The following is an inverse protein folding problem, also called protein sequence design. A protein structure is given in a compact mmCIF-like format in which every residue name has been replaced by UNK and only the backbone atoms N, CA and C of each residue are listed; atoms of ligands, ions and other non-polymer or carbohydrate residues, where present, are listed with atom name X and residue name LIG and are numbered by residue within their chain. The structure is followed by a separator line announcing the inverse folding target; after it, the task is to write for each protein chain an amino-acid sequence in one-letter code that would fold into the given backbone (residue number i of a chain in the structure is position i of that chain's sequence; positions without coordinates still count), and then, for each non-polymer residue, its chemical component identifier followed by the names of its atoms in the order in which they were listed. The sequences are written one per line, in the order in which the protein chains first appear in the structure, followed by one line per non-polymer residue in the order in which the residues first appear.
data_IF_355404805928
#
_entry.id   IF_355404805928
#
_cell.length_a   1.000
_cell.length_b   1.000
_cell.length_c   1.000
_cell.angle_alpha   90.00
_cell.angle_beta   90.00
_cell.angle_gamma   90.00
#
_symmetry.space_group_name_H-M   'P 1'
#
loop_
_entity.id
_entity.type
_entity.pdbx_description
1 polymer ?
#
# COMPACT_ATOMS: atom_id res chain seq x y z
N UNK A 1 18.89 -0.18 13.22
CA UNK A 1 17.41 -0.94 13.09
C UNK A 1 15.93 -0.50 13.51
N UNK A 2 14.65 0.54 13.65
CA UNK A 2 14.17 0.46 14.32
C UNK A 2 12.93 -0.26 14.37
N UNK A 3 12.49 -1.08 14.49
CA UNK A 3 10.82 -1.88 14.32
C UNK A 3 9.91 -1.02 14.20
N UNK A 4 9.78 -0.38 13.39
CA UNK A 4 8.27 -0.18 12.55
C UNK A 4 7.22 -1.16 12.74
N UNK A 5 6.20 -1.00 14.29
CA UNK A 5 5.37 -1.82 13.73
C UNK A 5 4.37 -1.36 13.24
N UNK A 6 3.89 -1.75 11.73
CA UNK A 6 2.36 -1.50 10.92
C UNK A 6 1.52 -1.90 11.15
N UNK A 7 0.83 -1.80 10.94
CA UNK A 7 -0.83 -2.52 10.58
C UNK A 7 -0.17 -3.88 10.12
N UNK A 8 0.25 -3.50 8.62
CA UNK A 8 0.17 -4.59 8.05
C UNK A 8 1.11 -3.97 6.56
N UNK A 9 1.71 -5.33 6.06
CA UNK A 9 2.65 -4.23 5.15
C UNK A 9 1.65 -3.52 3.92
N UNK A 10 0.88 -3.22 3.79
CA UNK A 10 0.36 -2.58 2.88
C UNK A 10 0.35 -1.14 3.29
N UNK A 11 0.30 -1.08 4.78
CA UNK A 11 0.55 0.37 5.40
C UNK A 11 2.06 0.60 5.42
N UNK A 12 3.01 -0.45 5.66
CA UNK A 12 4.44 -0.34 5.34
C UNK A 12 4.65 0.38 3.95
N UNK A 13 4.09 -0.29 3.15
CA UNK A 13 4.34 -0.04 1.51
C UNK A 13 3.62 1.65 1.28
N UNK A 14 3.01 1.86 2.11
CA UNK A 14 2.16 3.15 2.21
C UNK A 14 2.98 4.35 2.80
N UNK A 15 3.75 3.59 3.45
CA UNK A 15 4.56 4.54 4.43
C UNK A 15 5.84 4.44 3.70
N UNK A 16 6.63 4.07 2.88
CA UNK A 16 7.79 3.62 1.43
C UNK A 16 8.59 2.77 2.08
N UNK A 17 8.01 1.92 2.78
CA UNK A 17 9.04 0.70 3.49
C UNK A 17 8.56 -0.48 2.16
N UNK A 18 10.10 -0.77 2.18
CA UNK A 18 10.18 -2.35 1.20
C UNK A 18 10.14 -3.66 2.26
N UNK A 19 10.04 -4.49 1.81
CA UNK A 19 9.90 -5.36 2.60
C UNK A 19 10.98 -6.15 3.31
N UNK A 20 11.17 -6.79 4.23
CA UNK A 20 12.20 -6.54 4.62
C UNK A 20 13.17 -8.03 3.63
N UNK A 21 14.47 -7.62 3.52
CA UNK A 21 15.70 -9.08 2.98
C UNK A 21 15.75 -10.07 3.69
N UNK A 22 15.78 -9.87 5.16
CA UNK A 22 16.13 -10.54 6.12
C UNK A 22 14.62 -11.29 6.54
N UNK A 23 14.11 -11.26 7.12
CA UNK A 23 12.74 -11.49 7.54
C UNK A 23 11.42 -12.42 6.85
N UNK A 24 11.53 -11.71 5.26
CA UNK A 24 10.60 -11.56 4.21
C UNK A 24 11.14 -11.69 3.14
N UNK A 25 12.25 -12.86 3.16
CA UNK A 25 13.16 -12.89 1.80
C UNK A 25 12.55 -12.91 0.68
N UNK A 26 11.25 -14.15 0.74
CA UNK A 26 10.25 -14.24 -0.50
C UNK A 26 9.25 -13.04 -1.01
N UNK A 27 8.86 -12.13 0.00
CA UNK A 27 8.63 -11.07 -0.70
C UNK A 27 9.06 -9.81 -0.95
N UNK A 28 10.53 -10.02 -0.37
CA UNK A 28 11.39 -9.26 -0.95
C UNK A 28 11.66 -8.70 -2.30
N UNK A 29 11.92 -10.62 -2.62
CA UNK A 29 12.59 -10.97 -4.02
C UNK A 29 10.75 -10.39 -5.13
N UNK A 30 9.75 -11.08 -4.74
CA UNK A 30 8.85 -10.28 -5.49
C UNK A 30 8.80 -8.94 -5.39
N UNK A 31 8.70 -8.16 -4.60
CA UNK A 31 9.08 -6.76 -4.49
C UNK A 31 10.09 -6.32 -5.55
N UNK A 32 11.02 -6.35 -5.51
CA UNK A 32 12.36 -6.29 -5.93
C UNK A 32 12.45 -6.49 -7.75
N UNK A 33 11.48 -7.76 -7.51
CA UNK A 33 11.04 -8.41 -9.52
C UNK A 33 10.72 -7.34 -9.92
N UNK A 34 9.07 -6.95 -9.02
CA UNK A 34 8.03 -6.45 -9.73
C UNK A 34 8.86 -5.04 -10.05
N UNK A 35 8.95 -4.45 -9.06
CA UNK A 35 9.58 -2.52 -8.42
C UNK A 35 10.67 -2.89 -10.02
N UNK A 36 11.39 -3.59 -10.44
CA UNK A 36 12.55 -3.71 -11.11
C UNK A 36 11.68 -3.81 -12.74
N UNK A 37 11.07 -4.53 -12.83
CA UNK A 37 10.51 -4.29 -14.19
C UNK A 37 9.35 -3.53 -14.68
N UNK A 38 8.93 -1.92 -13.07
CA UNK A 38 8.02 -1.46 -13.47
C UNK A 38 8.79 0.00 -14.03
N UNK A 39 10.53 -0.20 -13.35
CA UNK A 39 11.25 0.60 -13.68
C UNK A 39 12.28 0.60 -15.12
N UNK A 40 11.36 -0.49 -15.48
CA UNK A 40 12.12 -0.86 -17.07
C UNK A 40 13.70 -1.69 -16.68
N UNK A 41 14.16 -1.64 -15.83
CA UNK A 41 15.55 -2.58 -15.20
C UNK A 41 15.88 -3.72 -16.01
N UNK A 42 16.62 -4.37 -16.63
CA UNK A 42 16.83 -5.73 -17.21
C UNK A 42 17.28 -6.30 -16.14
N UNK A 43 17.10 -6.43 -15.04
CA UNK A 43 17.99 -7.36 -13.51
C UNK A 43 17.40 -6.29 -12.46
N UNK A 44 17.54 -7.44 -11.17
CA UNK A 44 17.08 -6.53 -10.13
C UNK A 44 17.63 -5.39 -9.62
N UNK A 45 17.20 -4.59 -9.24
CA UNK A 45 17.59 -3.16 -8.65
C UNK A 45 17.96 -3.79 -7.13
N UNK A 46 19.32 -3.15 -6.82
CA UNK A 46 20.01 -2.85 -5.68
C UNK A 46 19.28 -2.40 -4.43
N UNK A 47 19.15 -2.90 -2.99
CA UNK A 47 18.02 -2.39 -2.25
C UNK A 47 18.46 -0.88 -1.98
N UNK A 48 19.88 -0.09 -1.84
CA UNK A 48 20.20 1.36 -1.64
C UNK A 48 19.50 2.00 -2.82
N UNK A 49 19.41 1.63 -4.30
CA UNK A 49 19.00 1.95 -5.09
C UNK A 49 17.20 2.15 -4.64
N UNK A 50 16.64 1.45 -4.51
CA UNK A 50 15.26 1.21 -4.17
C UNK A 50 14.97 2.46 -2.64
N UNK A 51 15.69 1.80 -1.76
CA UNK A 51 15.50 2.76 -0.71
C UNK A 51 15.87 4.68 -0.54
N UNK A 52 16.68 4.74 -1.81
CA UNK A 52 16.84 6.31 -1.93
C UNK A 52 15.65 6.57 -2.82
N UNK A 53 15.01 6.05 -3.91
CA UNK A 53 13.56 6.22 -4.36
C UNK A 53 12.69 6.19 -3.69
N UNK A 54 12.31 5.72 -2.54
CA UNK A 54 11.45 5.59 -1.53
C UNK A 54 11.80 6.36 -0.42
N UNK A 55 12.77 7.22 -0.43
CA UNK A 55 13.24 8.07 0.06
C UNK A 55 12.52 9.59 -0.32
N UNK A 56 13.24 9.53 -1.22
CA UNK A 56 12.41 11.05 -2.26
C UNK A 56 11.24 10.73 -2.37
N UNK A 57 10.24 10.08 -2.66
CA UNK A 57 8.97 9.89 -3.01
C UNK A 57 8.07 9.85 -1.27
N UNK A 58 9.01 10.19 -0.25
CA UNK A 58 8.57 9.68 1.09
C UNK A 58 7.55 11.22 1.28
N UNK A 59 8.55 12.17 1.41
CA UNK A 59 8.61 13.12 2.13
C UNK A 59 8.96 14.35 1.20
N UNK A 60 8.55 15.42 1.27
CA UNK A 60 8.13 16.66 0.65
C UNK A 60 8.95 17.56 1.20
N UNK A 61 9.48 18.88 -0.06
CA UNK A 61 10.70 19.71 0.86
C UNK A 61 10.19 20.32 2.32
N UNK A 62 8.87 19.95 2.81
CA UNK A 62 7.95 20.61 4.28
C UNK A 62 7.84 19.42 4.87
N UNK A 63 8.47 19.00 4.80
CA UNK A 63 8.43 17.27 5.66
C UNK A 63 6.58 16.51 5.70
N UNK A 64 6.03 17.48 4.58
CA UNK A 64 4.83 16.66 4.28
C UNK A 64 4.32 15.17 3.44
N UNK A 65 3.54 14.52 3.74
CA UNK A 65 3.65 13.28 2.81
C UNK A 65 3.59 13.80 1.26
N UNK A 66 4.44 12.92 0.19
CA UNK A 66 3.93 13.00 -1.33
C UNK A 66 3.10 12.69 -1.61
N UNK A 67 2.27 13.40 -2.24
CA UNK A 67 0.77 12.56 -2.58
C UNK A 67 1.40 12.90 -4.54
N UNK A 68 0.13 12.57 -4.84
CA UNK A 68 -0.05 12.89 -6.56
C UNK A 68 -1.04 11.99 -6.95
N UNK A 69 -2.10 12.99 -7.83
CA UNK A 69 -3.26 12.75 -8.07
C UNK A 69 -3.68 11.75 -8.87
N UNK A 70 -4.28 10.72 -9.12
CA UNK A 70 -5.35 9.47 -9.81
C UNK A 70 -6.49 9.65 -9.93
N UNK A 71 -7.04 8.87 -10.80
CA UNK A 71 -8.59 8.52 -10.66
C UNK A 71 -8.64 7.18 -9.60
N UNK A 72 -9.06 7.20 -8.52
CA UNK A 72 -9.21 6.13 -7.56
C UNK A 72 -9.80 4.88 -7.75
N UNK A 73 -10.38 4.74 -9.04
CA UNK A 73 -11.10 3.23 -9.40
C UNK A 73 -10.37 3.04 -10.50
N UNK A 74 -8.70 3.45 -10.98
CA UNK A 74 -7.84 3.04 -11.80
C UNK A 74 -6.43 2.67 -11.05
N UNK A 75 -6.46 2.49 -9.80
CA UNK A 75 -5.29 2.24 -8.92
C UNK A 75 -5.57 1.22 -9.04
N UNK A 76 -4.13 0.21 -8.32
CA UNK A 76 -4.11 -1.31 -8.31
C UNK A 76 -4.17 -1.38 -6.68
N UNK A 77 -5.16 -2.51 -6.18
CA UNK A 77 -5.41 -3.38 -5.28
C UNK A 77 -4.29 -3.05 -4.00
N UNK A 78 -4.15 -2.62 -3.01
CA UNK A 78 -3.18 -2.12 -1.54
C UNK A 78 -2.94 -0.61 -1.99
N UNK A 79 -3.38 0.50 -3.19
CA UNK A 79 -2.77 1.70 -2.86
C UNK A 79 -3.57 2.49 -2.02
N UNK A 80 -2.88 3.39 -1.04
CA UNK A 80 -3.66 4.41 -0.16
C UNK A 80 -3.61 5.37 -0.50
N UNK A 81 -5.03 6.08 -0.16
CA UNK A 81 -5.51 7.33 -0.86
C UNK A 81 -6.04 8.28 0.26
N UNK A 82 -6.14 9.66 -0.23
CA UNK A 82 -6.97 10.63 0.59
C UNK A 82 -7.60 11.39 -0.41
N UNK A 83 -8.74 12.01 0.40
CA UNK A 83 -9.68 12.89 -0.61
C UNK A 83 -9.73 14.32 -0.39
N UNK A 84 -9.99 15.42 -1.24
CA UNK A 84 -9.72 16.77 -0.82
C UNK A 84 -10.82 17.03 0.26
N UNK A 85 -12.04 16.65 0.58
CA UNK A 85 -13.26 16.74 0.78
C UNK A 85 -12.90 15.93 2.62
N UNK A 86 -12.09 15.41 2.55
CA UNK A 86 -11.63 14.16 3.89
C UNK A 86 -9.80 14.20 4.04
N UNK A 87 -9.28 15.33 3.80
CA UNK A 87 -7.45 15.19 4.12
C UNK A 87 -6.65 14.26 5.00
N UNK A 88 -7.72 14.37 6.16
CA UNK A 88 -6.90 13.52 7.10
C UNK A 88 -6.73 12.05 7.20
N UNK A 89 -8.12 11.30 6.71
CA UNK A 89 -8.78 10.16 6.35
C UNK A 89 -7.68 9.29 5.43
N UNK A 90 -7.48 8.31 5.26
CA UNK A 90 -6.81 7.23 4.81
C UNK A 90 -7.80 6.28 4.24
N UNK A 91 -7.91 5.72 2.80
CA UNK A 91 -8.40 4.52 2.60
C UNK A 91 -7.24 3.74 1.44
N UNK A 92 -7.59 2.43 1.77
CA UNK A 92 -7.09 1.05 0.94
C UNK A 92 -7.76 1.14 -0.25
N UNK A 93 -7.42 1.13 -1.77
CA UNK A 93 -8.30 0.24 -2.96
C UNK A 93 -7.91 -0.98 -3.07
N UNK A 94 -9.23 -1.86 -2.87
CA UNK A 94 -9.24 -2.96 -3.18
C UNK A 94 -10.35 -4.05 -3.72
N UNK A 95 -10.06 -4.32 -4.73
CA UNK A 95 -11.42 -4.94 -5.43
C UNK A 95 -12.13 -4.30 -6.18
N UNK A 96 -11.91 -2.84 -6.83
CA UNK A 96 -12.33 -1.33 -6.65
C UNK A 96 -13.30 -0.92 -6.04
N UNK A 97 -13.35 -1.41 -4.29
CA UNK A 97 -13.96 -0.24 -3.55
C UNK A 97 -13.00 0.18 -2.79
N UNK A 98 -13.19 1.21 -1.72
CA UNK A 98 -12.82 1.79 -0.59
C UNK A 98 -12.71 1.55 0.31
N UNK A 99 -11.84 0.93 0.94
CA UNK A 99 -11.73 0.82 2.68
C UNK A 99 -11.46 1.81 3.09
N UNK A 100 -11.90 2.32 4.69
CA UNK A 100 -11.13 3.67 5.55
C UNK A 100 -10.12 2.62 6.21
N UNK A 101 -8.98 2.81 6.53
CA UNK A 101 -8.12 2.96 7.19
C UNK A 101 -8.17 3.20 8.60
N UNK A 102 -7.57 2.58 9.74
CA UNK A 102 -7.57 3.09 11.22
C UNK A 102 -6.24 2.21 11.95
N UNK A 103 -5.41 2.82 12.75
CA UNK A 103 -4.87 1.78 13.42
C UNK A 103 -5.12 0.88 14.22
N UNK A 104 -6.73 0.68 14.15
CA UNK A 104 -7.07 -0.83 14.60
C UNK A 104 -7.58 -1.83 13.55
N UNK A 105 -7.41 -1.52 12.25
CA UNK A 105 -7.78 -2.15 11.19
C UNK A 105 -8.48 -1.21 10.36
N UNK A 106 -8.63 -2.01 8.95
CA UNK A 106 -9.68 -1.88 8.29
C UNK A 106 -11.78 -1.41 8.40
N UNK A 107 -11.77 -0.24 8.40
CA UNK A 107 -13.34 -0.05 8.50
C UNK A 107 -14.49 -1.04 7.01
N UNK A 108 -15.60 -0.85 7.41
CA UNK A 108 -16.60 -1.29 6.19
C UNK A 108 -15.69 -0.68 4.88
N UNK A 109 -16.16 -1.57 3.69
CA UNK A 109 -16.58 -1.02 2.06
C UNK A 109 -17.18 0.34 2.18
N UNK A 110 -17.22 1.52 1.81
CA UNK A 110 -17.55 2.65 1.79
C UNK A 110 -18.07 3.09 -0.07
N UNK A 111 -18.01 1.89 -0.84
CA UNK A 111 -18.26 2.69 -1.99
C UNK A 111 -17.27 2.12 -3.51
N UNK A 112 -17.73 2.60 -3.94
CA UNK A 112 -16.61 2.40 -5.31
C UNK A 112 -15.68 3.25 -5.47
N UNK A 113 -14.26 2.71 -5.35
CA UNK A 113 -13.43 3.98 -5.99
C UNK A 113 -13.79 4.82 -7.57
N UNK A 114 -14.82 4.60 -8.49
CA UNK A 114 -14.81 4.92 -9.97
C UNK A 114 -14.60 6.35 -9.91
N UNK A 115 -14.03 6.88 -10.68
CA UNK A 115 -14.71 8.67 -11.09
C UNK A 115 -14.25 9.81 -10.07
N UNK A 116 -13.82 9.09 -9.14
CA UNK A 116 -13.24 9.38 -7.75
C UNK A 116 -11.71 10.40 -7.97
N UNK A 117 -11.15 11.68 -8.13
CA UNK A 117 -9.91 11.93 -7.87
C UNK A 117 -9.31 12.13 -6.25
N UNK A 118 -8.83 11.17 -6.45
CA UNK A 118 -7.84 10.81 -4.76
C UNK A 118 -6.15 11.32 -4.87
N UNK A 119 -5.89 11.65 -3.75
CA UNK A 119 -4.43 11.97 -3.40
C UNK A 119 -4.10 10.74 -3.10
N UNK A 120 -3.01 10.37 -3.97
CA UNK A 120 -2.04 8.53 -3.51
C UNK A 120 -1.02 9.76 -2.75
N UNK A 121 -1.87 8.44 -1.60
CA UNK A 121 -0.75 8.32 -0.79
C UNK A 121 0.67 7.47 -0.41
N UNK A 122 0.60 5.78 -1.48
CA UNK A 122 1.49 5.10 -1.73
C UNK A 122 2.73 5.85 -2.71
N UNK A 123 3.81 5.46 -1.98
CA UNK A 123 4.46 6.30 -2.88
C UNK A 123 4.44 5.61 -4.75
N UNK A 124 4.53 6.52 -5.57
CA UNK A 124 4.50 6.14 -7.25
C UNK A 124 5.25 4.97 -7.21
N UNK A 125 6.30 4.90 -7.31
CA UNK A 125 6.97 3.69 -7.24
C UNK A 125 6.60 2.09 -6.39
N UNK A 126 5.98 2.31 -5.94
CA UNK A 126 5.05 1.41 -5.14
C UNK A 126 4.10 0.58 -6.07
N UNK A 127 3.45 2.14 -6.50
CA UNK A 127 2.14 1.47 -7.11
C UNK A 127 2.14 1.19 -8.75
N UNK A 128 3.20 1.38 -9.01
CA UNK A 128 4.07 1.71 -10.24
C UNK A 128 4.32 -0.74 -10.08
N UNK A 129 5.02 -0.90 -8.78
CA UNK A 129 5.31 -2.26 -8.70
C UNK A 129 4.30 -3.33 -8.06
N UNK A 130 2.98 -2.18 -7.49
CA UNK A 130 1.71 -3.16 -7.82
C UNK A 130 0.89 -3.56 -9.41
N UNK A 131 1.19 -2.25 -10.08
CA UNK A 131 0.66 -2.61 -11.28
C UNK A 131 1.16 -3.60 -11.89
N UNK A 132 2.83 -3.57 -11.99
CA UNK A 132 3.80 -4.62 -12.29
C UNK A 132 3.44 -6.19 -11.65
N UNK A 133 2.34 -6.35 -10.92
CA UNK A 133 1.83 -7.45 -10.56
C UNK A 133 2.38 -7.92 -8.84
N UNK A 134 2.92 -6.77 -8.37
CA UNK A 134 3.31 -7.50 -6.65
C UNK A 134 1.61 -7.13 -5.65
N UNK A 135 1.08 -7.82 -5.47
CA UNK A 135 0.24 -7.78 -4.39
C UNK A 135 0.81 -7.66 -2.70
N UNK A 136 0.81 -6.41 -2.45
CA UNK A 136 1.11 -6.69 -1.14
C UNK A 136 0.49 -7.73 -0.20
N UNK A 137 0.45 -7.77 1.43
CA UNK A 137 -0.07 -8.66 2.11
C UNK A 137 -0.76 -7.81 3.37
N UNK A 138 -1.95 -8.21 3.90
CA UNK A 138 -2.44 -7.56 4.47
C UNK A 138 -3.38 -6.72 3.36
N UNK A 139 -4.77 -5.75 4.28
CA UNK A 139 -5.73 -5.18 3.30
C UNK A 139 -7.30 -6.23 4.08
N UNK A 140 -7.89 -5.35 3.75
CA UNK A 140 -9.26 -5.22 4.00
C UNK A 140 -10.41 -6.86 4.10
N UNK A 141 -9.68 -7.35 2.91
CA UNK A 141 -10.26 -8.59 2.00
C UNK A 141 -9.50 -9.78 2.75
N UNK A 142 -8.22 -9.76 3.66
CA UNK A 142 -7.86 -10.77 4.31
C UNK A 142 -7.94 -11.16 5.65
N UNK A 143 -8.45 -9.99 6.54
CA UNK A 143 -9.21 -10.36 8.00
C UNK A 143 -10.73 -10.18 7.50
N UNK A 144 -11.08 -10.29 6.41
CA UNK A 144 -12.65 -10.80 6.06
C UNK A 144 -12.90 -11.98 6.42
N UNK A 145 -12.29 -13.35 6.33
CA UNK A 145 -12.18 -14.56 5.83
C UNK A 145 -12.69 -15.27 7.29
N UNK A 146 -12.15 -14.58 8.71
CA UNK A 146 -12.26 -15.86 9.45
C UNK A 146 -13.21 -14.82 11.18
N UNK A 147 -14.35 -14.58 10.65
CA UNK A 147 -15.36 -15.34 11.56
C UNK A 147 -16.59 -15.51 11.54
N UNK A 148 -16.36 -17.29 10.93
CA UNK A 148 -17.89 -17.55 11.04
C UNK A 148 -17.87 -18.10 12.69
N UNK A 149 -19.18 -17.50 13.13
CA UNK A 149 -19.63 -17.68 14.64
C UNK A 149 -19.17 -19.30 15.25
N UNK A 150 -18.35 -19.17 16.09
CA UNK A 150 -18.64 -20.37 16.75
C UNK A 150 -20.04 -20.53 18.15
N UNK A 151 -20.52 -21.47 17.89
CA UNK A 151 -21.56 -21.67 18.75
C UNK A 151 -21.79 -21.54 20.19
N UNK A 152 -22.08 -20.71 21.03
CA UNK A 152 -21.49 -20.69 22.48
C UNK A 152 -22.43 -21.97 23.05
N UNK A 153 -21.54 -23.13 23.63
CA UNK A 153 -22.01 -24.27 24.29
C UNK A 153 -23.29 -23.41 25.66
N UNK A 154 -24.28 -23.93 25.46
CA UNK A 154 -25.07 -23.93 26.65
C UNK A 154 -25.05 -25.13 27.67
#
# INVERSE_FOLDING_TARGET
YTELFFLDEATALAAGHRPCAFCRRQDYRRFVEAWSRAAGMQGPAAADVIDRVLHEERVGPRREKRTFTAAAGSLPPGTFVTFAETPGDAFITWGGELYPWRFEGYGEAIGTAAGAEAFVLTPRSIVAAFEAGYVPRGGPAIEGRAATEQPRPS
#
